data_IF_354005675570
#
_entry.id   IF_354005675570
#
_cell.length_a   1.000
_cell.length_b   1.000
_cell.length_c   1.000
_cell.angle_alpha   90.00
_cell.angle_beta   90.00
_cell.angle_gamma   90.00
#
_symmetry.space_group_name_H-M   'P 1'
#
loop_
_entity.id
_entity.type
_entity.pdbx_description
1 polymer ?
#
# COMPACT_ATOMS: atom_id res chain seq x y z
N UNK A 1 -24.69 -19.83 15.09
CA UNK A 1 -23.17 -21.08 15.55
C UNK A 1 -23.77 -21.98 16.06
N UNK A 2 -24.27 -22.25 17.60
CA UNK A 2 -24.83 -23.33 18.18
C UNK A 2 -25.81 -24.25 17.23
N UNK A 3 -26.21 -23.66 16.39
CA UNK A 3 -27.40 -24.55 15.28
C UNK A 3 -26.48 -25.12 14.20
N UNK A 4 -25.22 -24.88 14.07
CA UNK A 4 -24.49 -25.12 12.53
C UNK A 4 -23.24 -25.87 12.66
N UNK A 5 -22.72 -26.16 14.33
CA UNK A 5 -21.92 -26.34 14.36
C UNK A 5 -21.89 -27.95 15.39
N UNK A 6 -21.84 -29.24 15.34
CA UNK A 6 -22.16 -30.30 15.84
C UNK A 6 -21.82 -30.29 17.49
N UNK A 7 -22.30 -30.81 18.49
CA UNK A 7 -22.07 -30.58 19.75
C UNK A 7 -20.88 -31.10 20.24
N UNK A 8 -20.09 -31.92 19.70
CA UNK A 8 -18.82 -32.69 19.93
C UNK A 8 -17.80 -31.69 19.34
N UNK A 9 -17.82 -30.51 18.13
CA UNK A 9 -17.05 -29.70 17.82
C UNK A 9 -17.04 -28.60 18.94
N UNK A 10 -18.41 -28.54 19.52
CA UNK A 10 -18.37 -26.93 20.58
C UNK A 10 -17.71 -27.24 22.02
N UNK A 11 -17.57 -28.66 21.86
CA UNK A 11 -16.87 -29.05 23.34
C UNK A 11 -15.37 -29.16 23.36
N UNK A 12 -14.70 -29.26 21.92
CA UNK A 12 -13.47 -29.13 21.91
C UNK A 12 -12.78 -27.55 21.89
N UNK A 13 -13.37 -26.26 22.37
CA UNK A 13 -13.14 -24.79 21.94
C UNK A 13 -13.22 -24.52 22.90
N UNK A 14 -12.15 -24.21 23.63
CA UNK A 14 -11.39 -23.81 25.16
C UNK A 14 -12.89 -22.04 25.06
N UNK A 15 -12.95 -21.43 24.25
CA UNK A 15 -13.34 -20.28 24.08
C UNK A 15 -13.79 -19.60 22.56
N UNK A 16 -14.90 -19.03 22.57
CA UNK A 16 -15.80 -18.19 21.54
C UNK A 16 -15.66 -17.01 21.55
N UNK A 17 -14.72 -16.45 20.86
CA UNK A 17 -14.90 -14.66 20.45
C UNK A 17 -15.96 -14.27 19.73
N UNK A 18 -16.60 -13.59 20.02
CA UNK A 18 -17.57 -12.90 19.06
C UNK A 18 -16.98 -11.42 18.87
N UNK A 19 -16.59 -11.36 17.90
CA UNK A 19 -16.39 -10.02 17.51
C UNK A 19 -17.22 -8.86 16.66
N UNK A 20 -17.41 -7.51 17.45
CA UNK A 20 -18.61 -6.88 16.78
C UNK A 20 -18.06 -6.14 15.61
N UNK A 21 -19.18 -5.62 14.96
CA UNK A 21 -18.27 -4.63 13.84
C UNK A 21 -17.65 -3.56 14.02
N UNK A 22 -17.00 -3.22 12.96
CA UNK A 22 -16.34 -1.91 13.39
C UNK A 22 -17.15 -0.67 12.87
N UNK A 23 -16.63 -0.07 14.23
CA UNK A 23 -17.56 1.12 14.52
C UNK A 23 -16.85 2.25 13.39
N UNK A 24 -17.66 3.26 12.64
CA UNK A 24 -17.30 4.12 11.75
C UNK A 24 -15.72 5.15 12.69
N UNK A 25 -15.58 5.42 13.59
CA UNK A 25 -14.82 5.93 14.47
C UNK A 25 -13.50 5.38 14.28
N UNK A 26 -13.60 3.94 14.59
CA UNK A 26 -12.35 3.19 14.47
C UNK A 26 -11.91 3.06 13.32
N UNK A 27 -12.62 2.80 11.95
CA UNK A 27 -12.21 2.59 10.85
C UNK A 27 -11.50 4.41 10.23
N UNK A 28 -11.87 5.11 10.58
CA UNK A 28 -11.62 7.06 10.45
C UNK A 28 -10.13 6.41 11.27
N UNK A 29 -9.47 6.11 12.63
CA UNK A 29 -8.50 6.04 12.95
C UNK A 29 -7.33 5.27 12.07
N UNK A 30 -8.15 4.34 11.57
CA UNK A 30 -7.37 3.50 10.22
C UNK A 30 -6.18 4.31 9.11
N UNK A 31 -7.74 5.10 8.93
CA UNK A 31 -7.17 6.02 7.86
C UNK A 31 -5.86 6.71 8.20
N UNK A 32 -6.28 7.16 9.40
CA UNK A 32 -5.03 8.06 9.69
C UNK A 32 -3.57 7.39 10.12
N UNK A 33 -3.86 6.22 10.43
CA UNK A 33 -2.84 5.30 10.81
C UNK A 33 -2.05 4.96 9.17
N UNK A 34 -2.66 5.09 8.34
CA UNK A 34 -2.84 4.82 6.91
C UNK A 34 -1.89 6.14 6.17
N UNK A 35 -2.45 7.12 6.59
CA UNK A 35 -1.59 8.53 6.27
C UNK A 35 -0.36 8.52 7.01
N UNK A 36 -0.33 8.56 8.22
CA UNK A 36 0.65 8.39 9.11
C UNK A 36 1.93 7.86 8.81
N UNK A 37 1.37 6.58 8.58
CA UNK A 37 2.53 5.73 7.54
C UNK A 37 3.37 6.22 5.81
N UNK A 38 2.58 6.61 5.53
CA UNK A 38 2.40 7.65 4.08
C UNK A 38 3.28 8.80 4.21
N UNK A 39 3.20 9.05 5.48
CA UNK A 39 3.64 10.65 5.75
C UNK A 39 4.98 10.37 5.82
N UNK A 40 5.47 9.26 6.79
CA UNK A 40 6.65 8.94 7.12
C UNK A 40 7.53 8.36 5.47
N UNK A 41 7.23 7.42 5.17
CA UNK A 41 7.83 7.35 3.63
C UNK A 41 8.15 8.13 2.90
N UNK A 42 7.14 9.11 2.50
CA UNK A 42 7.76 10.77 2.24
C UNK A 42 8.34 11.77 2.32
N UNK A 43 8.26 11.70 3.50
CA UNK A 43 9.40 12.35 4.26
C UNK A 43 10.54 11.95 4.34
N UNK A 44 11.09 10.97 3.70
CA UNK A 44 12.35 10.39 3.37
C UNK A 44 12.59 11.09 2.11
N UNK A 45 11.75 12.02 1.43
CA UNK A 45 11.92 12.31 0.46
C UNK A 45 11.50 13.98 0.46
N UNK A 46 11.98 14.41 1.59
CA UNK A 46 11.45 15.75 1.60
C UNK A 46 10.18 16.22 1.04
N UNK A 47 9.00 15.12 1.28
CA UNK A 47 7.51 15.84 0.35
C UNK A 47 6.65 15.13 1.95
N UNK A 48 6.06 16.78 1.74
CA UNK A 48 4.78 16.68 3.31
C UNK A 48 3.54 16.26 2.30
N UNK A 49 2.58 15.83 3.49
CA UNK A 49 1.38 15.73 2.51
C UNK A 49 0.43 15.77 4.27
N UNK A 50 -0.77 16.67 3.44
CA UNK A 50 -1.97 16.07 4.00
C UNK A 50 -3.11 15.96 3.44
N UNK A 51 -3.95 15.34 4.69
CA UNK A 51 -5.73 15.28 3.88
C UNK A 51 -6.88 16.19 4.55
N UNK A 52 -7.60 16.74 3.79
CA UNK A 52 -8.32 17.07 4.89
C UNK A 52 -9.22 16.44 5.09
N UNK A 53 -9.95 16.86 6.36
CA UNK A 53 -11.44 15.92 7.21
C UNK A 53 -12.36 15.31 6.20
N UNK A 54 -12.93 16.38 5.37
CA UNK A 54 -13.19 16.05 4.10
C UNK A 54 -13.10 14.64 3.28
N UNK A 55 -12.03 14.97 3.02
CA UNK A 55 -11.43 13.50 2.03
C UNK A 55 -11.22 11.87 2.95
N UNK A 56 -11.05 12.23 3.84
CA UNK A 56 -11.17 11.54 5.05
C UNK A 56 -12.57 10.61 5.17
N UNK A 57 -13.68 11.77 5.04
CA UNK A 57 -15.35 11.25 5.03
C UNK A 57 -15.52 10.61 3.93
N UNK A 58 -15.07 11.08 2.75
CA UNK A 58 -15.41 10.98 1.38
C UNK A 58 -14.63 9.23 1.60
N UNK A 59 -13.48 9.10 1.80
CA UNK A 59 -12.96 7.75 1.68
C UNK A 59 -13.80 6.89 2.58
N UNK A 60 -14.55 7.70 3.66
CA UNK A 60 -14.65 6.09 4.39
C UNK A 60 -16.27 5.78 3.66
N UNK A 61 -16.71 6.89 3.38
CA UNK A 61 -18.26 6.55 2.94
C UNK A 61 -18.12 6.26 1.31
N UNK A 62 -16.90 6.08 0.47
CA UNK A 62 -16.94 5.10 -0.43
C UNK A 62 -16.37 3.78 -0.33
N UNK A 63 -15.63 3.43 1.01
CA UNK A 63 -14.94 2.12 1.37
C UNK A 63 -15.96 1.30 2.16
N UNK A 64 -17.31 2.21 2.71
CA UNK A 64 -17.56 1.24 3.67
C UNK A 64 -18.94 0.77 3.15
N UNK A 65 -18.52 -0.73 3.55
CA UNK A 65 -19.98 -1.77 3.50
C UNK A 65 -20.38 -2.12 4.85
N UNK A 66 -21.14 -2.85 5.32
CA UNK A 66 -21.89 -3.37 6.64
C UNK A 66 -20.71 -4.80 6.50
N UNK A 67 -20.49 -5.27 5.63
CA UNK A 67 -19.72 -6.88 5.41
C UNK A 67 -17.98 -6.21 4.61
N UNK A 68 -17.46 -4.88 4.53
CA UNK A 68 -16.20 -4.65 4.44
C UNK A 68 -15.08 -5.06 5.47
N UNK A 69 -14.56 -5.71 5.47
CA UNK A 69 -13.30 -6.11 5.97
C UNK A 69 -12.37 -4.64 5.75
N UNK A 70 -11.36 -4.37 6.95
CA UNK A 70 -10.50 -3.12 7.01
C UNK A 70 -9.63 -3.07 5.92
N UNK A 71 -9.02 -4.61 5.45
CA UNK A 71 -8.60 -4.53 4.21
C UNK A 71 -9.17 -3.55 3.11
N UNK A 72 -10.14 -3.92 2.94
CA UNK A 72 -10.69 -3.34 1.94
C UNK A 72 -10.88 -1.28 1.74
N UNK A 73 -10.75 -1.27 2.98
CA UNK A 73 -10.55 0.27 3.20
C UNK A 73 -8.91 0.64 3.57
N UNK A 74 -8.30 -0.41 3.57
CA UNK A 74 -7.02 0.25 2.91
C UNK A 74 -6.43 -0.01 1.77
N UNK A 75 -6.70 -1.00 1.14
CA UNK A 75 -6.61 -1.19 -0.28
C UNK A 75 -7.27 0.01 -1.30
N UNK A 76 -8.27 0.69 -0.80
CA UNK A 76 -9.06 1.73 -1.31
C UNK A 76 -8.16 2.94 -1.15
N UNK A 77 -7.99 2.93 0.27
CA UNK A 77 -6.81 4.10 0.17
C UNK A 77 -5.47 4.13 -0.69
N UNK A 78 -5.26 2.74 -0.85
CA UNK A 78 -3.80 2.83 -0.90
C UNK A 78 -3.81 2.85 -2.78
N UNK A 79 -4.86 2.13 -3.57
CA UNK A 79 -5.20 2.47 -5.02
C UNK A 79 -5.58 4.23 -5.23
N UNK A 80 -6.27 4.95 -4.20
CA UNK A 80 -6.43 6.24 -4.61
C UNK A 80 -6.21 7.45 -4.47
N UNK A 81 -4.97 6.98 -3.11
CA UNK A 81 -4.20 8.34 -2.80
C UNK A 81 -3.19 7.41 -3.03
N UNK A 82 -2.10 6.67 -2.26
CA UNK A 82 -1.01 6.04 -2.51
C UNK A 82 -0.63 5.77 -4.05
N UNK A 83 -1.12 5.55 -4.50
CA UNK A 83 -0.61 5.13 -6.40
C UNK A 83 -0.81 6.36 -6.85
N UNK A 84 -1.58 7.43 -6.93
CA UNK A 84 -1.47 8.56 -7.78
C UNK A 84 -0.48 9.57 -7.49
N UNK A 85 -0.59 9.33 -6.10
CA UNK A 85 1.42 10.36 -5.12
C UNK A 85 2.39 9.96 -6.05
N UNK A 86 2.36 8.14 -6.25
CA UNK A 86 3.28 7.87 -7.07
C UNK A 86 3.54 7.81 -8.62
N UNK A 87 2.48 7.58 -8.83
CA UNK A 87 2.02 8.67 -10.29
C UNK A 87 3.09 9.83 -10.48
N UNK A 88 2.29 10.88 -9.73
CA UNK A 88 3.00 12.07 -10.08
C UNK A 88 4.51 12.26 -9.87
N UNK A 89 4.75 11.47 -8.87
CA UNK A 89 6.45 11.39 -8.49
C UNK A 89 7.26 10.65 -9.39
N UNK A 90 6.47 9.87 -10.29
CA UNK A 90 6.95 9.07 -11.55
C UNK A 90 7.33 10.24 -13.24
N UNK A 91 6.13 10.69 -12.79
CA UNK A 91 6.19 11.95 -13.80
C UNK A 91 6.88 13.44 -13.56
N UNK A 92 7.53 13.19 -12.37
CA UNK A 92 8.37 14.23 -11.90
C UNK A 92 7.71 15.73 -11.75
N UNK A 93 6.58 15.34 -11.41
CA UNK A 93 5.87 16.62 -11.52
C UNK A 93 5.43 17.14 -9.86
N UNK A 94 5.94 15.73 -8.75
CA UNK A 94 6.01 15.95 -7.35
C UNK A 94 7.67 16.22 -6.97
N UNK A 95 7.69 16.79 -6.80
CA UNK A 95 9.31 17.29 -6.45
C UNK A 95 10.16 16.85 -4.40
N UNK A 96 10.82 17.22 -4.44
CA UNK A 96 11.29 17.22 -3.23
C UNK A 96 10.70 19.27 -2.45
N UNK A 97 10.60 19.07 -1.14
CA UNK A 97 9.81 20.09 -0.62
C UNK A 97 8.66 20.63 -1.28
N UNK A 98 8.22 19.89 -1.86
CA UNK A 98 6.82 20.21 -1.90
C UNK A 98 6.12 19.90 -0.75
N UNK A 99 4.97 20.49 -0.86
CA UNK A 99 3.60 20.30 0.18
C UNK A 99 2.69 19.91 -0.67
N UNK A 100 2.08 18.67 -0.41
CA UNK A 100 0.26 17.88 -1.01
C UNK A 100 -0.71 18.02 -0.01
N UNK A 101 -1.74 18.42 -0.33
CA UNK A 101 -3.14 19.04 0.27
C UNK A 101 -3.93 18.57 -0.89
N UNK A 102 -4.36 17.38 0.15
CA UNK A 102 -5.64 16.55 -0.69
C UNK A 102 -6.88 16.85 0.00
N UNK A 103 -7.78 17.70 -1.26
CA UNK A 103 -9.13 17.16 -0.84
C UNK A 103 -10.24 17.05 -2.03
N UNK A 104 -11.36 16.99 -1.74
CA UNK A 104 -12.25 16.80 -2.69
C UNK A 104 -12.84 17.76 -4.15
N UNK A 105 -12.23 16.98 -4.58
CA UNK A 105 -12.69 17.72 -6.23
C UNK A 105 -14.58 17.70 -6.92
N UNK A 106 -14.28 18.72 -7.73
CA UNK A 106 -15.47 18.84 -8.33
C UNK A 106 -16.27 17.83 -9.26
N UNK A 107 -14.95 17.29 -9.81
CA UNK A 107 -15.72 16.39 -10.85
C UNK A 107 -14.57 14.90 -10.48
N UNK A 108 -13.56 15.30 -10.55
CA UNK A 108 -12.49 13.95 -9.78
C UNK A 108 -13.16 13.32 -8.24
N UNK A 109 -12.72 12.46 -7.64
CA UNK A 109 -13.22 12.56 -6.49
C UNK A 109 -12.04 12.71 -5.38
N UNK A 110 -11.12 13.02 -5.64
CA UNK A 110 -9.71 13.93 -5.12
C UNK A 110 -8.91 14.91 -6.29
N UNK A 111 -8.50 15.89 -5.64
CA UNK A 111 -7.48 17.24 -6.10
C UNK A 111 -6.43 16.87 -5.08
N UNK A 112 -5.38 17.19 -6.26
CA UNK A 112 -4.26 17.48 -5.23
C UNK A 112 -3.91 18.79 -5.75
N UNK A 113 -3.74 19.06 -4.58
CA UNK A 113 -3.28 20.43 -4.79
C UNK A 113 -1.70 20.66 -4.08
N UNK A 114 -0.75 20.90 -5.28
CA UNK A 114 1.12 20.47 -4.97
C UNK A 114 1.54 22.12 -4.92
N UNK A 115 1.88 22.60 -3.92
CA UNK A 115 2.35 23.52 -2.97
C UNK A 115 3.87 23.64 -3.06
N UNK A 116 4.87 24.11 -3.95
CA UNK A 116 6.52 24.13 -4.12
C UNK A 116 6.80 25.42 -3.51
N UNK A 117 7.83 24.91 -2.70
CA UNK A 117 8.74 26.53 -2.33
C UNK A 117 9.57 26.97 -3.03
N UNK A 118 10.06 27.76 -2.98
CA UNK A 118 10.19 28.77 -4.31
C UNK A 118 11.55 28.89 -4.96
N UNK A 119 12.43 27.81 -4.25
CA UNK A 119 13.60 27.42 -3.76
C UNK A 119 14.06 26.45 -5.10
N UNK A 120 13.11 25.73 -5.48
CA UNK A 120 13.28 25.00 -6.69
C UNK A 120 13.02 24.88 -8.51
N UNK A 121 12.30 26.30 -8.34
CA UNK A 121 12.10 26.49 -9.97
C UNK A 121 13.46 27.16 -10.63
N UNK A 122 14.91 27.32 -9.46
CA UNK A 122 15.96 27.58 -10.35
C UNK A 122 17.02 26.69 -10.35
N UNK A 123 16.50 25.38 -10.31
CA UNK A 123 17.59 23.99 -10.81
C UNK A 123 16.93 23.59 -11.88
N UNK A 124 16.24 23.80 -12.05
CA UNK A 124 15.07 22.80 -13.20
C UNK A 124 15.47 22.95 -14.38
N UNK A 125 16.15 24.68 -14.71
CA UNK A 125 16.20 24.89 -16.34
C UNK A 125 18.07 24.63 -17.01
N UNK A 126 18.97 24.19 -15.86
CA UNK A 126 19.78 23.79 -16.57
C UNK A 126 20.07 22.11 -17.05
N UNK A 127 19.32 21.34 -17.08
CA UNK A 127 19.36 20.08 -17.29
C UNK A 127 18.60 19.63 -18.81
N UNK A 128 18.86 20.43 -20.10
CA UNK A 128 18.55 20.78 -20.87
C UNK A 128 19.81 19.98 -22.27
N UNK A 129 20.55 18.46 -21.53
CA UNK A 129 21.75 18.22 -22.68
C UNK A 129 21.45 16.31 -22.97
N UNK A 130 21.05 16.62 -24.08
CA UNK A 130 21.43 15.64 -25.68
C UNK A 130 20.52 14.40 -25.04
N UNK A 131 19.58 13.82 -26.38
CA UNK A 131 19.43 12.66 -26.28
C UNK A 131 20.58 12.07 -27.17
N UNK A 132 21.15 11.20 -27.53
CA UNK A 132 21.59 10.28 -28.50
C UNK A 132 21.48 8.58 -27.81
N UNK A 133 20.63 7.97 -28.68
CA UNK A 133 21.21 6.20 -28.98
C UNK A 133 22.15 6.18 -29.35
N UNK A 134 23.14 5.49 -29.06
CA UNK A 134 23.70 3.61 -30.14
C UNK A 134 24.32 2.95 -29.28
N UNK A 135 23.74 1.70 -30.11
CA UNK A 135 24.13 0.40 -29.66
C UNK A 135 25.53 -0.07 -29.67
N UNK A 136 25.54 -1.20 -28.68
CA UNK A 136 26.99 -2.05 -28.51
C UNK A 136 28.47 -1.87 -29.16
N UNK A 137 28.92 -2.12 -28.39
CA UNK A 137 30.56 -3.10 -28.77
C UNK A 137 31.32 -3.27 -27.18
N UNK A 138 32.12 -4.66 -27.22
CA UNK A 138 32.55 -4.98 -26.14
C UNK A 138 34.34 -3.98 -26.20
N UNK A 139 34.69 -3.94 -24.91
CA UNK A 139 35.95 -4.62 -24.88
C UNK A 139 36.43 -4.18 -23.29
N UNK A 140 37.25 -5.90 -22.47
CA UNK A 140 37.78 -5.80 -21.18
C UNK A 140 39.01 -4.45 -20.38
N UNK A 141 38.54 -4.20 -18.82
CA UNK A 141 39.56 -4.19 -18.21
C UNK A 141 38.87 -4.07 -16.83
N UNK A 142 39.51 -5.01 -15.67
CA UNK A 142 39.23 -5.21 -14.34
C UNK A 142 39.80 -3.58 -13.59
N UNK A 143 38.88 -3.23 -12.62
CA UNK A 143 39.75 -2.94 -11.50
C UNK A 143 38.55 -2.78 -10.50
N UNK A 144 39.38 -4.02 -9.54
CA UNK A 144 38.43 -4.10 -7.69
C UNK A 144 38.07 -3.38 -7.09
N UNK A 145 37.01 -3.61 -6.72
CA UNK A 145 36.29 -3.41 -5.10
C UNK A 145 36.87 -4.18 -3.62
N UNK A 146 37.35 -2.95 -3.35
CA UNK A 146 37.18 -3.94 -1.88
C UNK A 146 36.39 -3.45 -0.74
N UNK A 147 35.69 -4.12 -0.52
CA UNK A 147 34.57 -4.31 0.41
C UNK A 147 35.31 -4.12 2.03
N UNK A 148 35.58 -3.65 3.06
CA UNK A 148 35.50 -4.32 4.36
C UNK A 148 34.26 -3.23 5.05
N UNK A 149 33.11 -3.83 5.52
CA UNK A 149 32.59 -3.41 6.54
C UNK A 149 31.78 -5.19 7.31
N UNK A 150 32.20 -5.87 7.94
CA UNK A 150 31.46 -6.88 8.43
C UNK A 150 30.33 -6.24 9.64
N UNK A 151 28.81 -6.41 9.32
CA UNK A 151 28.50 -6.34 10.76
C UNK A 151 27.28 -7.55 10.68
N UNK A 152 27.30 -8.44 11.24
CA UNK A 152 27.03 -9.39 11.82
C UNK A 152 25.48 -9.39 12.67
N UNK A 153 24.52 -10.24 12.00
CA UNK A 153 23.57 -10.48 12.33
C UNK A 153 23.15 -11.82 12.72
N UNK A 154 23.38 -12.61 14.07
CA UNK A 154 23.00 -13.88 14.65
C UNK A 154 21.83 -13.99 14.34
N UNK A 155 21.43 -15.02 13.62
CA UNK A 155 20.62 -16.53 14.20
C UNK A 155 19.18 -15.85 14.58
N UNK A 156 18.18 -16.29 13.77
CA UNK A 156 16.78 -17.14 13.96
C UNK A 156 16.54 -18.18 13.19
N UNK A 157 17.14 -19.16 13.13
CA UNK A 157 16.48 -20.48 12.19
C UNK A 157 15.79 -20.55 12.92
N UNK A 158 14.11 -20.84 12.58
CA UNK A 158 13.66 -22.56 12.76
C UNK A 158 12.69 -22.18 12.59
N UNK A 159 11.85 -22.66 11.74
CA UNK A 159 10.58 -23.68 11.42
C UNK A 159 9.36 -23.05 10.64
N UNK A 160 9.47 -22.97 9.59
CA UNK A 160 8.47 -23.24 8.38
C UNK A 160 8.69 -24.13 7.13
N UNK A 161 9.02 -25.06 7.57
CA UNK A 161 9.03 -26.23 6.67
C UNK A 161 8.59 -27.54 7.13
N UNK A 162 6.85 -27.54 6.78
CA UNK A 162 6.18 -28.87 6.77
C UNK A 162 4.27 -28.58 6.60
N UNK A 163 4.41 -29.17 5.68
CA UNK A 163 2.81 -28.85 5.40
C UNK A 163 2.62 -28.27 3.67
N UNK A 164 3.49 -29.01 2.97
CA UNK A 164 2.96 -28.89 1.40
C UNK A 164 2.80 -30.50 0.89
N UNK A 165 1.63 -30.87 1.62
CA UNK A 165 1.12 -31.95 1.42
C UNK A 165 -0.64 -32.18 1.73
N UNK A 166 -1.33 -32.24 0.77
CA UNK A 166 -3.13 -32.39 0.87
C UNK A 166 -3.98 -31.36 0.75
N UNK A 167 -3.74 -30.60 -0.64
CA UNK A 167 -4.42 -29.67 -1.48
C UNK A 167 -4.93 -30.98 -2.78
N UNK A 168 -4.78 -31.92 -3.09
CA UNK A 168 -5.71 -32.72 -4.15
C UNK A 168 -6.52 -33.75 -3.55
N UNK A 169 -7.40 -33.82 -3.20
CA UNK A 169 -8.97 -34.03 -3.44
C UNK A 169 -10.12 -33.59 -3.17
N UNK A 170 -10.64 -32.57 -3.87
CA UNK A 170 -12.41 -32.76 -4.18
C UNK A 170 -12.90 -31.01 -5.62
N UNK A 171 -12.06 -30.94 -6.58
CA UNK A 171 -12.99 -30.33 -7.55
C UNK A 171 -13.68 -31.58 -8.35
N UNK A 172 -14.44 -31.78 -7.61
CA UNK A 172 -16.26 -32.17 -8.68
C UNK A 172 -16.85 -31.02 -8.83
N UNK A 173 -16.37 -30.81 -10.36
CA UNK A 173 -17.19 -30.16 -10.80
C UNK A 173 -18.50 -30.56 -11.43
N UNK A 174 -19.83 -29.94 -11.06
CA UNK A 174 -20.86 -30.20 -10.70
C UNK A 174 -21.41 -30.22 -12.49
N UNK A 175 -21.68 -31.07 -13.03
CA UNK A 175 -22.34 -30.83 -14.51
C UNK A 175 -23.76 -30.50 -14.33
N UNK A 176 -23.80 -29.54 -15.32
CA UNK A 176 -25.71 -29.36 -15.35
C UNK A 176 -25.87 -30.16 -15.76
N UNK A 177 -27.69 -30.48 -15.16
CA UNK A 177 -28.74 -30.73 -15.67
C UNK A 177 -29.51 -30.57 -16.93
N UNK A 178 -29.09 -31.05 -17.90
CA UNK A 178 -30.56 -30.73 -18.90
C UNK A 178 -31.74 -30.96 -18.81
N UNK A 179 -32.62 -30.11 -18.69
CA UNK A 179 -33.90 -30.19 -19.24
C UNK A 179 -34.20 -29.97 -20.71
#
# INVERSE_FOLDING_TARGET
VRSYFQAEFLNILDNIIIFKPANINYLSSIIHLQLKLLKEDLQQQNIMIDLTDKTIILILNKSYNPVCSVHSLKRYFKRHITRELSKLLMEMILVPYSHVIIDIGVNDPYYFYIQQSATTSSILSTKSIHNRCHTHEESDTESMIETDDEKEYDDLSNDYEDNKSLCESSSKRMKPSKD
#
